data_IF_294300753918
#
_entry.id   IF_294300753918
#
_cell.length_a   1.000
_cell.length_b   1.000
_cell.length_c   1.000
_cell.angle_alpha   90.00
_cell.angle_beta   90.00
_cell.angle_gamma   90.00
#
_symmetry.space_group_name_H-M   'P 1'
#
loop_
_entity.id
_entity.type
_entity.pdbx_description
1 polymer ?
#
# COMPACT_ATOMS: atom_id res chain seq x y z
N UNK A 1 -16.76 22.34 18.88
CA UNK A 1 -16.65 21.64 17.88
C UNK A 1 -16.39 23.10 16.96
N UNK A 2 -14.74 23.66 16.66
CA UNK A 2 -14.38 24.64 16.08
C UNK A 2 -14.67 24.13 14.26
N UNK A 3 -15.70 25.18 13.72
CA UNK A 3 -16.11 25.03 12.22
C UNK A 3 -14.95 25.92 11.27
N UNK A 4 -13.94 24.54 11.13
CA UNK A 4 -12.64 24.67 10.11
C UNK A 4 -13.53 24.70 9.02
N UNK A 5 -12.95 26.00 8.10
CA UNK A 5 -13.21 26.39 6.91
C UNK A 5 -12.59 24.88 5.80
N UNK A 6 -13.00 24.81 4.67
CA UNK A 6 -12.47 23.81 4.16
C UNK A 6 -11.57 23.76 3.48
N UNK A 7 -11.02 25.30 3.15
CA UNK A 7 -9.28 25.16 2.56
C UNK A 7 -8.72 24.69 3.83
N UNK A 8 -8.66 25.05 5.12
CA UNK A 8 -7.59 25.11 5.93
C UNK A 8 -7.66 23.46 6.45
N UNK A 9 -9.05 22.68 6.32
CA UNK A 9 -9.01 21.59 6.77
C UNK A 9 -7.98 20.80 5.32
N UNK A 10 -8.16 20.86 4.06
CA UNK A 10 -7.39 20.23 3.17
C UNK A 10 -5.71 20.26 3.53
N UNK A 11 -5.77 21.74 4.12
CA UNK A 11 -4.45 22.37 3.90
C UNK A 11 -3.95 21.66 5.06
N UNK A 12 -4.33 21.38 6.24
CA UNK A 12 -4.14 20.52 7.69
C UNK A 12 -3.69 19.31 7.03
N UNK A 13 -4.39 18.37 6.93
CA UNK A 13 -5.18 16.89 6.55
C UNK A 13 -3.54 16.62 5.74
N UNK A 14 -3.76 17.75 4.20
CA UNK A 14 -2.61 17.81 3.49
C UNK A 14 -0.99 17.63 4.02
N UNK A 15 -0.78 18.59 5.32
CA UNK A 15 0.14 18.50 5.66
C UNK A 15 0.74 17.29 6.67
N UNK A 16 -0.21 17.25 7.52
CA UNK A 16 0.06 15.56 8.06
C UNK A 16 0.18 14.63 6.95
N UNK A 17 -0.45 14.28 6.20
CA UNK A 17 0.19 13.54 5.03
C UNK A 17 1.16 13.67 4.08
N UNK A 18 1.86 14.86 4.37
CA UNK A 18 3.21 15.12 3.82
C UNK A 18 4.32 15.13 4.90
N UNK A 19 4.04 14.89 6.02
CA UNK A 19 4.78 14.35 7.01
C UNK A 19 5.08 12.70 7.27
N UNK A 20 4.14 12.11 7.40
CA UNK A 20 4.07 10.82 6.78
C UNK A 20 5.47 10.53 5.29
N UNK A 21 4.39 11.27 4.67
CA UNK A 21 5.03 10.78 3.68
C UNK A 21 6.98 11.00 3.70
N UNK A 22 7.31 12.43 3.95
CA UNK A 22 8.98 12.40 4.74
C UNK A 22 9.46 11.42 5.48
N UNK A 23 8.84 10.98 6.41
CA UNK A 23 9.15 10.18 7.50
C UNK A 23 9.23 8.87 7.00
N UNK A 24 8.41 8.21 6.03
CA UNK A 24 9.12 7.24 5.06
C UNK A 24 9.98 7.28 3.94
N UNK A 25 10.28 8.28 3.25
CA UNK A 25 11.56 8.61 2.68
C UNK A 25 12.80 8.96 3.38
N UNK A 26 12.45 9.40 4.35
CA UNK A 26 13.82 9.74 5.46
C UNK A 26 14.51 8.59 6.66
N UNK A 27 13.30 7.50 6.03
CA UNK A 27 13.36 5.60 6.87
C UNK A 27 13.67 6.58 8.45
N UNK A 28 13.31 7.19 8.73
CA UNK A 28 12.95 7.77 10.29
C UNK A 28 11.71 7.51 10.78
N UNK A 29 11.93 6.10 11.51
CA UNK A 29 10.59 5.18 12.08
C UNK A 29 10.22 6.27 13.73
N UNK A 30 11.28 6.74 14.05
CA UNK A 30 10.37 8.24 15.30
C UNK A 30 9.41 8.94 14.97
N UNK A 31 9.68 9.45 14.10
CA UNK A 31 8.83 11.03 13.21
C UNK A 31 7.71 10.19 12.80
N UNK A 32 7.73 9.24 11.84
CA UNK A 32 6.71 8.00 11.06
C UNK A 32 5.67 7.50 12.49
N UNK A 33 5.91 6.75 13.76
CA UNK A 33 5.12 6.67 14.96
C UNK A 33 4.85 7.65 15.59
N UNK A 34 5.52 9.00 15.39
CA UNK A 34 5.13 10.45 16.40
C UNK A 34 3.97 11.03 15.69
N UNK A 35 3.74 10.80 14.12
CA UNK A 35 2.47 11.19 13.53
C UNK A 35 1.04 9.77 14.15
N UNK A 36 1.40 8.76 14.46
CA UNK A 36 0.57 8.14 14.32
C UNK A 36 -0.43 8.12 15.92
N UNK A 37 -1.45 7.35 16.11
CA UNK A 37 -1.72 7.21 17.03
C UNK A 37 -1.40 6.09 17.90
N UNK A 38 -1.50 5.65 19.35
CA UNK A 38 -0.48 4.26 19.69
C UNK A 38 -1.83 3.31 19.30
N UNK A 39 -3.02 3.65 19.57
CA UNK A 39 -3.89 2.50 18.77
C UNK A 39 -4.06 2.43 17.42
N UNK A 40 -3.26 3.02 16.68
CA UNK A 40 -3.08 2.87 15.21
C UNK A 40 -3.97 1.81 15.06
N UNK A 41 -4.90 1.88 13.66
CA UNK A 41 -5.61 1.20 12.90
C UNK A 41 -5.03 1.24 11.03
N UNK A 42 -3.73 0.29 10.60
CA UNK A 42 -3.31 0.75 9.26
C UNK A 42 -3.77 -0.67 8.67
N UNK A 43 -4.46 -1.12 7.69
CA UNK A 43 -4.55 -1.93 6.49
C UNK A 43 -4.14 -1.72 5.09
N UNK A 44 -3.22 -2.62 5.04
CA UNK A 44 -2.12 -2.52 3.70
C UNK A 44 -2.76 -4.01 2.77
N UNK A 45 -2.31 -3.64 2.00
CA UNK A 45 -2.29 -4.76 0.48
C UNK A 45 -1.43 -5.78 0.73
N UNK A 46 0.13 -5.08 1.37
CA UNK A 46 1.37 -5.54 1.31
C UNK A 46 1.19 -6.68 2.48
N UNK A 47 0.37 -6.16 4.03
CA UNK A 47 0.61 -6.82 4.71
C UNK A 47 -0.11 -8.38 4.84
N UNK A 48 0.39 -8.91 5.68
CA UNK A 48 -0.49 -10.36 5.99
C UNK A 48 -2.10 -10.06 6.43
N UNK A 49 -1.24 -9.21 7.48
CA UNK A 49 -3.51 -8.97 8.64
C UNK A 49 -3.24 -7.68 9.04
N UNK A 50 -4.12 -6.81 9.01
CA UNK A 50 -3.96 -5.18 9.09
C UNK A 50 -3.39 -4.71 10.42
N UNK A 51 -2.48 -3.88 10.88
CA UNK A 51 -1.52 -3.30 11.62
C UNK A 51 -2.30 -2.70 12.99
N UNK A 52 -2.21 -3.09 13.68
CA UNK A 52 -2.70 -2.53 15.21
C UNK A 52 -1.50 -1.88 16.27
N UNK A 53 -1.57 -0.91 16.59
CA UNK A 53 -0.86 0.15 17.49
C UNK A 53 0.58 0.12 16.71
N UNK A 54 1.89 0.80 17.67
CA UNK A 54 2.64 1.13 16.99
C UNK A 54 3.54 -0.07 16.73
N UNK A 55 3.21 -0.95 17.40
CA UNK A 55 4.71 -2.02 17.11
C UNK A 55 4.08 -3.10 15.88
N UNK A 56 3.05 -2.93 15.53
CA UNK A 56 2.88 -3.94 14.12
C UNK A 56 3.51 -2.80 13.14
N UNK A 57 2.91 -1.69 13.38
CA UNK A 57 3.52 -0.47 12.13
C UNK A 57 5.27 -0.26 12.41
N UNK A 58 5.44 -0.55 13.07
CA UNK A 58 7.18 -0.48 13.20
C UNK A 58 7.48 -1.81 12.74
N UNK A 59 6.60 -3.25 12.44
CA UNK A 59 7.02 -4.49 12.15
C UNK A 59 7.51 -4.34 11.01
N UNK A 60 6.02 -4.23 10.34
CA UNK A 60 5.84 -3.66 8.62
C UNK A 60 7.14 -2.74 8.45
N UNK A 61 7.19 -1.54 8.78
CA UNK A 61 7.78 -0.93 8.32
C UNK A 61 9.17 -0.89 8.11
N UNK A 62 9.96 -2.09 8.90
CA UNK A 62 11.34 -2.27 9.06
C UNK A 62 11.09 -3.14 8.10
N UNK A 63 10.48 -4.29 8.29
CA UNK A 63 10.39 -4.87 7.03
C UNK A 63 10.61 -4.67 5.35
N UNK A 64 9.83 -3.54 5.00
CA UNK A 64 9.69 -3.34 3.74
C UNK A 64 10.61 -2.03 3.60
N UNK A 65 11.41 -1.41 4.45
CA UNK A 65 12.63 -0.69 4.16
C UNK A 65 13.94 -1.83 3.80
N UNK A 66 13.73 -3.25 4.47
CA UNK A 66 14.50 -3.63 4.39
C UNK A 66 14.82 -4.41 3.36
N UNK A 67 13.55 -4.51 2.62
CA UNK A 67 13.03 -5.11 1.51
C UNK A 67 13.43 -4.45 -0.25
N UNK A 68 13.05 -3.29 0.64
CA UNK A 68 13.09 -2.37 -0.63
C UNK A 68 14.29 -1.16 0.31
N UNK A 69 15.53 -1.26 -0.49
CA UNK A 69 16.23 0.00 -0.18
C UNK A 69 16.20 1.61 -0.42
N UNK A 70 15.58 1.59 -1.59
CA UNK A 70 15.88 2.39 -2.31
C UNK A 70 13.90 3.05 -2.49
N UNK A 71 12.99 2.68 -1.33
CA UNK A 71 11.99 3.10 -1.25
C UNK A 71 11.67 4.06 -1.58
N UNK A 72 10.59 4.94 -2.44
CA UNK A 72 10.19 6.57 -2.11
C UNK A 72 8.89 6.05 -2.64
N UNK A 73 7.72 6.90 -1.67
CA UNK A 73 6.69 7.56 -1.23
C UNK A 73 6.67 9.13 -1.78
N UNK A 74 5.41 9.30 -2.51
CA UNK A 74 5.61 10.55 -3.21
C UNK A 74 3.96 10.78 -3.41
N UNK A 75 3.46 11.96 -3.08
CA UNK A 75 2.30 12.52 -2.39
C UNK A 75 1.73 13.16 -4.15
N UNK A 76 0.76 12.41 -4.88
CA UNK A 76 0.16 12.59 -6.43
C UNK A 76 -0.64 13.76 -6.34
N UNK A 77 -1.13 14.36 -5.48
CA UNK A 77 -1.78 16.11 -5.43
C UNK A 77 -2.44 15.79 -4.43
N UNK A 78 -2.94 17.13 -4.49
CA UNK A 78 -4.04 17.40 -3.24
C UNK A 78 -5.16 16.63 -2.70
N UNK A 79 -5.13 16.17 -1.13
CA UNK A 79 -6.62 15.19 -0.80
C UNK A 79 -7.70 15.40 -1.09
N UNK A 80 -8.52 14.34 -1.19
CA UNK A 80 -9.88 14.33 -1.32
C UNK A 80 -10.36 14.99 -0.38
N UNK A 81 -11.17 15.65 0.32
CA UNK A 81 -11.62 15.46 1.74
C UNK A 81 -13.31 14.83 1.94
N UNK A 82 -13.62 14.24 2.88
CA UNK A 82 -15.22 13.73 2.94
C UNK A 82 -16.05 15.08 3.05
N UNK A 83 -17.54 15.10 3.09
CA UNK A 83 -18.17 15.92 3.50
C UNK A 83 -18.10 16.17 4.65
N UNK A 84 -18.15 15.50 5.94
CA UNK A 84 -18.02 15.16 6.86
C UNK A 84 -16.83 15.64 7.56
N UNK A 85 -16.38 16.10 6.70
CA UNK A 85 -14.86 16.65 7.27
C UNK A 85 -13.72 15.82 8.18
N UNK A 86 -14.27 14.40 8.18
CA UNK A 86 -13.46 13.26 9.52
C UNK A 86 -12.68 12.70 8.51
N UNK A 87 -12.53 12.47 6.98
CA UNK A 87 -11.32 11.57 6.19
C UNK A 87 -10.94 12.33 5.15
N UNK A 88 -9.90 12.01 4.94
CA UNK A 88 -9.39 12.31 3.43
C UNK A 88 -9.06 10.96 2.61
N UNK A 89 -8.74 11.29 1.32
CA UNK A 89 -8.05 10.01 0.37
C UNK A 89 -6.61 11.02 -0.25
N UNK A 90 -5.41 10.14 -0.08
CA UNK A 90 -4.49 10.76 -0.52
C UNK A 90 -4.46 10.11 -1.38
N UNK A 91 -4.00 10.60 -2.60
CA UNK A 91 -3.46 10.14 -3.87
C UNK A 91 -1.84 10.04 -3.72
N UNK A 92 -1.14 8.63 -3.68
CA UNK A 92 0.27 8.97 -4.25
C UNK A 92 1.00 7.86 -5.13
N UNK A 93 2.13 7.69 -5.54
CA UNK A 93 2.66 6.62 -6.12
C UNK A 93 4.12 6.52 -4.97
N UNK A 94 4.21 4.83 -5.45
CA UNK A 94 5.13 4.56 -4.72
C UNK A 94 5.71 4.20 -5.88
N UNK A 95 7.48 3.84 -5.59
CA UNK A 95 8.42 2.73 -6.52
C UNK A 95 9.58 2.53 -5.40
N UNK A 96 10.26 1.31 -5.92
CA UNK A 96 11.43 1.32 -5.49
C UNK A 96 11.85 -0.28 -6.15
N UNK A 97 13.07 -0.94 -5.35
CA UNK A 97 13.60 -2.33 -6.17
C UNK A 97 13.35 -3.06 -5.10
N UNK A 98 13.20 -4.05 -5.43
CA UNK A 98 13.14 -5.43 -4.19
C UNK A 98 14.70 -6.52 -4.40
N UNK A 99 15.48 -5.40 -3.36
CA UNK A 99 16.69 -5.68 -3.09
C UNK A 99 16.85 -6.93 -1.80
N UNK A 100 16.13 -6.60 -0.82
CA UNK A 100 15.99 -7.60 0.06
C UNK A 100 14.85 -8.65 0.60
N UNK A 101 14.64 -9.67 0.93
CA UNK A 101 13.54 -10.26 1.46
C UNK A 101 12.17 -9.66 2.09
N UNK A 102 11.12 -9.96 1.27
CA UNK A 102 10.03 -9.41 2.15
C UNK A 102 9.39 -10.11 3.13
N UNK A 103 9.84 -10.17 4.41
CA UNK A 103 9.19 -11.20 5.51
C UNK A 103 8.85 -10.61 6.53
N UNK A 104 7.41 -10.83 7.07
CA UNK A 104 7.01 -11.96 6.56
C UNK A 104 6.28 -11.73 5.18
N UNK A 105 5.87 -12.47 3.97
CA UNK A 105 5.89 -13.86 4.12
C UNK A 105 7.44 -14.61 4.11
N UNK A 106 8.30 -14.32 3.76
CA UNK A 106 9.33 -14.95 3.43
C UNK A 106 9.51 -14.82 1.66
N UNK A 107 9.51 -13.69 1.07
CA UNK A 107 9.30 -13.66 -0.34
C UNK A 107 11.10 -13.29 -0.13
N UNK A 108 11.51 -14.27 -1.43
CA UNK A 108 12.88 -14.03 -2.11
C UNK A 108 13.21 -12.58 -2.77
N UNK A 109 14.20 -11.46 -2.31
CA UNK A 109 14.84 -10.82 -3.03
C UNK A 109 14.50 -11.28 -4.81
N UNK A 110 13.58 -10.43 -5.85
CA UNK A 110 13.99 -10.61 -7.07
C UNK A 110 15.11 -9.59 -7.91
N UNK A 111 15.38 -8.45 -7.04
CA UNK A 111 15.92 -7.57 -8.10
C UNK A 111 15.30 -6.28 -9.21
N UNK A 112 13.97 -6.79 -8.94
CA UNK A 112 13.09 -5.64 -9.97
C UNK A 112 12.42 -4.60 -9.51
N UNK A 113 12.57 -3.59 -10.08
CA UNK A 113 11.91 -2.63 -9.80
C UNK A 113 10.18 -2.11 -10.33
N UNK A 114 9.63 -1.64 -9.48
CA UNK A 114 8.64 -1.06 -9.74
C UNK A 114 7.92 -0.56 -9.23
N UNK A 115 6.88 0.30 -9.88
CA UNK A 115 6.41 1.56 -9.35
C UNK A 115 4.59 1.19 -10.09
N UNK A 116 4.23 1.88 -8.97
CA UNK A 116 2.68 1.75 -8.40
C UNK A 116 2.06 2.97 -7.96
N UNK A 117 0.84 3.12 -8.33
CA UNK A 117 0.10 4.23 -7.95
C UNK A 117 -1.35 3.47 -6.79
N UNK A 118 -1.35 4.60 -5.75
CA UNK A 118 -2.67 3.80 -5.12
C UNK A 118 -3.05 5.33 -4.37
N UNK A 119 -3.58 5.20 -3.11
CA UNK A 119 -4.31 6.15 -2.27
C UNK A 119 -4.75 5.01 -0.79
N UNK A 120 -4.35 6.10 -0.06
CA UNK A 120 -4.71 6.03 1.61
C UNK A 120 -5.78 6.74 1.49
N UNK A 121 -7.10 6.37 2.67
CA UNK A 121 -7.92 6.42 3.28
C UNK A 121 -7.39 6.65 4.61
N UNK A 122 -7.76 8.02 5.01
CA UNK A 122 -7.04 8.77 6.26
C UNK A 122 -8.16 9.01 6.88
N UNK A 123 -7.71 8.74 8.42
CA UNK A 123 -8.86 9.19 9.19
C UNK A 123 -7.72 9.93 10.35
N UNK A 124 -7.94 11.02 11.20
CA UNK A 124 -6.86 11.62 12.13
C UNK A 124 -7.71 11.54 13.29
N UNK A 125 -7.07 11.83 14.45
CA UNK A 125 -7.49 11.76 16.08
C UNK A 125 -6.41 12.85 16.19
N UNK A 126 -6.66 14.28 17.36
CA UNK A 126 -5.73 14.92 17.64
C UNK A 126 -5.11 15.36 17.05
N UNK A 127 -4.89 15.50 15.64
CA UNK A 127 -3.66 15.58 14.34
C UNK A 127 -2.83 14.48 14.56
N UNK A 128 -3.11 13.51 14.75
CA UNK A 128 -2.29 12.27 14.58
C UNK A 128 -3.16 11.04 13.74
N UNK A 129 -2.71 10.13 12.67
CA UNK A 129 -2.90 9.42 11.78
C UNK A 129 -3.63 8.54 13.05
N UNK A 130 -5.09 7.77 13.11
CA UNK A 130 -5.71 6.82 13.62
C UNK A 130 -6.13 5.58 12.96
N UNK A 131 -6.66 5.71 11.99
CA UNK A 131 -6.94 4.67 10.99
C UNK A 131 -6.30 5.02 9.57
N UNK A 132 -6.15 4.42 8.73
CA UNK A 132 -5.89 3.92 7.39
C UNK A 132 -5.96 2.88 6.83
N UNK A 133 -6.60 2.92 6.05
CA UNK A 133 -6.81 2.13 4.40
C UNK A 133 -5.74 2.55 3.30
N UNK A 134 -5.02 1.81 3.03
CA UNK A 134 -4.10 2.21 1.82
C UNK A 134 -4.49 1.03 0.78
N UNK A 135 -4.89 1.28 -0.38
CA UNK A 135 -5.49 0.40 -2.00
C UNK A 135 -4.58 1.00 -2.95
N UNK A 136 -4.21 -0.38 -3.58
CA UNK A 136 -3.61 -0.21 -5.00
C UNK A 136 -3.80 -1.18 -5.33
N UNK A 137 -3.13 -1.74 -6.90
CA UNK A 137 -3.64 -2.90 -7.85
C UNK A 137 -1.97 -3.70 -7.49
N UNK A 138 -2.53 -4.73 -6.43
CA UNK A 138 -1.78 -5.81 -5.91
C UNK A 138 -1.25 -6.88 -7.03
N UNK A 139 -2.30 -7.02 -8.02
CA UNK A 139 -1.69 -7.48 -9.11
C UNK A 139 -0.95 -7.18 -9.83
N UNK A 140 -1.10 -5.79 -10.79
CA UNK A 140 0.29 -5.42 -10.73
C UNK A 140 1.49 -5.28 -10.21
N UNK A 141 1.62 -5.15 -9.21
CA UNK A 141 2.44 -4.95 -8.35
C UNK A 141 3.61 -6.71 -8.23
N UNK A 142 2.93 -7.53 -7.81
CA UNK A 142 2.98 -8.63 -8.04
C UNK A 142 3.63 -9.23 -9.06
N UNK A 143 2.88 -8.44 -10.38
CA UNK A 143 3.59 -9.29 -12.09
C UNK A 143 4.93 -8.26 -12.37
N UNK A 144 5.11 -6.92 -12.00
CA UNK A 144 6.22 -6.17 -11.88
C UNK A 144 7.32 -6.63 -10.71
N UNK A 145 7.29 -7.03 -9.57
CA UNK A 145 8.52 -8.03 -8.69
C UNK A 145 8.79 -9.54 -9.39
N UNK A 146 7.64 -9.94 -10.34
CA UNK A 146 7.92 -11.56 -10.70
C UNK A 146 6.90 -11.94 -10.00
N UNK A 147 6.47 -12.40 -9.14
CA UNK A 147 5.50 -13.14 -8.16
C UNK A 147 4.90 -14.23 -8.83
N UNK A 148 4.16 -13.12 -10.31
CA UNK A 148 3.08 -13.24 -10.91
C UNK A 148 2.93 -13.15 -12.35
N UNK A 149 3.50 -13.92 -13.84
CA UNK A 149 3.05 -13.80 -14.36
C UNK A 149 2.60 -12.56 -15.02
N UNK A 150 3.10 -11.57 -16.17
CA UNK A 150 2.14 -10.75 -16.65
C UNK A 150 1.23 -11.58 -18.00
N UNK A 151 0.37 -10.68 -17.70
CA UNK A 151 -0.87 -11.23 -18.49
C UNK A 151 -0.63 -11.35 -20.23
N UNK A 152 -1.05 -12.48 -20.63
CA UNK A 152 -0.37 -12.62 -21.99
C UNK A 152 -1.64 -11.52 -23.13
N UNK A 153 -0.64 -11.15 -23.71
CA UNK A 153 -0.91 -10.46 -24.83
C UNK A 153 -2.25 -11.54 -25.99
N UNK A 154 -3.38 -10.79 -26.27
CA UNK A 154 -4.44 -11.95 -26.78
C UNK A 154 -3.41 -12.21 -28.13
N UNK A 155 -4.15 -13.57 -28.34
CA UNK A 155 -3.44 -14.09 -29.51
C UNK A 155 -2.25 -14.73 -29.54
N UNK A 156 -1.68 -14.90 -29.16
CA UNK A 156 -0.40 -15.08 -28.30
C UNK A 156 -0.49 -16.29 -28.18
N UNK A 157 0.19 -17.45 -29.01
CA UNK A 157 0.35 -18.39 -28.19
C UNK A 157 0.78 -19.02 -26.91
N UNK A 158 1.39 -18.32 -25.89
CA UNK A 158 1.36 -18.39 -24.18
C UNK A 158 0.36 -17.90 -23.79
N UNK A 159 -0.87 -16.69 -24.65
CA UNK A 159 -2.71 -16.66 -24.01
C UNK A 159 -3.27 -17.70 -24.50
N UNK A 160 -3.13 -18.68 -25.75
CA UNK A 160 -4.35 -19.95 -26.04
C UNK A 160 -3.47 -20.95 -25.26
N UNK A 161 -2.33 -21.26 -24.27
CA UNK A 161 -1.71 -21.78 -23.27
C UNK A 161 -2.55 -21.65 -22.04
N UNK A 162 -2.04 -20.54 -21.48
CA UNK A 162 -2.59 -20.06 -20.25
C UNK A 162 -4.47 -20.01 -20.57
N UNK A 163 -5.03 -20.11 -21.46
CA UNK A 163 -6.49 -20.20 -21.70
C UNK A 163 -6.84 -21.71 -21.01
N UNK A 164 -6.20 -22.73 -22.27
CA UNK A 164 -6.62 -24.35 -22.24
C UNK A 164 -5.58 -24.80 -20.18
N UNK A 165 -4.84 -24.13 -19.69
CA UNK A 165 -4.66 -24.46 -18.37
C UNK A 165 -5.89 -23.78 -17.29
N UNK A 166 -6.18 -23.21 -17.68
CA UNK A 166 -7.35 -22.39 -16.75
C UNK A 166 -8.48 -23.15 -16.85
N UNK A 167 -9.12 -23.66 -18.55
CA UNK A 167 -9.96 -24.55 -18.65
C UNK A 167 -10.03 -25.64 -17.85
N UNK A 168 -8.93 -26.43 -17.63
CA UNK A 168 -8.39 -27.81 -17.63
C UNK A 168 -8.54 -27.44 -15.46
N UNK A 169 -8.32 -26.67 -15.06
CA UNK A 169 -8.17 -26.39 -13.81
C UNK A 169 -9.53 -25.76 -13.07
N UNK A 170 -10.55 -24.69 -14.11
CA UNK A 170 -11.57 -24.69 -13.65
C UNK A 170 -12.87 -26.21 -14.25
N UNK A 171 -12.57 -27.28 -15.09
CA UNK A 171 -13.24 -28.53 -14.65
C UNK A 171 -12.63 -29.16 -13.81
N UNK A 172 -11.62 -29.22 -13.06
CA UNK A 172 -11.17 -30.15 -12.09
C UNK A 172 -11.94 -29.27 -10.76
N UNK A 173 -12.04 -28.56 -10.64
CA UNK A 173 -12.54 -26.98 -9.49
C UNK A 173 -13.90 -27.85 -9.62
N UNK A 174 -14.99 -27.57 -10.65
CA UNK A 174 -16.20 -28.24 -10.86
C UNK A 174 -16.71 -29.32 -10.20
N UNK A 175 -15.59 -30.23 -10.68
CA UNK A 175 -15.78 -31.44 -10.36
C UNK A 175 -15.34 -31.84 -9.07
N UNK A 176 -14.96 -31.18 -7.92
CA UNK A 176 -14.30 -31.23 -6.75
C UNK A 176 -15.75 -30.69 -5.72
N UNK A 177 -16.63 -29.96 -6.35
CA UNK A 177 -17.22 -29.26 -5.81
C UNK A 177 -18.64 -29.79 -5.71
N UNK A 178 -18.94 -31.41 -6.28
CA UNK A 178 -20.15 -32.17 -6.22
C UNK A 178 -19.73 -33.86 -5.61
#
# INVERSE_FOLDING_TARGET
MTDISYPHAIQEYGNHARMIAEAWNARNLDKLLSCLTEDVFWDDPAMEEPAYGHDAVKKFTLSLWRAIPDFQYILTGEPFISTDRTKIVQPWKISGTMLGPLDPPGFAPTGRRFEIDGFDLMEFRDGKLCHCITRFDGMDLAQQLGFLPRNPVSGTLKARIGVLLQRFVAWFVRRSSR
#
